data_IF_793527177254
#
_entry.id   IF_793527177254
#
_cell.length_a   1.000
_cell.length_b   1.000
_cell.length_c   1.000
_cell.angle_alpha   90.00
_cell.angle_beta   90.00
_cell.angle_gamma   90.00
#
_symmetry.space_group_name_H-M   'P 1'
#
loop_
_entity.id
_entity.type
_entity.pdbx_description
1 polymer ?
#
# COMPACT_ATOMS: atom_id res chain seq x y z
N UNK A 1 19.52 -12.38 -4.57
CA UNK A 1 20.23 -11.24 -4.89
C UNK A 1 21.38 -10.60 -4.18
N UNK A 2 22.33 -10.14 -4.75
CA UNK A 2 23.39 -9.59 -4.31
C UNK A 2 23.11 -7.68 -4.13
N UNK A 3 23.23 -7.59 -2.68
CA UNK A 3 23.31 -6.29 -2.61
C UNK A 3 24.60 -5.86 -1.91
N UNK A 4 25.47 -4.90 -2.74
CA UNK A 4 26.42 -4.28 -2.26
C UNK A 4 26.63 -3.07 -1.76
N UNK A 5 27.18 -2.69 -0.39
CA UNK A 5 27.51 -1.40 0.30
C UNK A 5 28.60 -0.91 -0.36
N UNK A 6 28.11 0.47 -0.82
CA UNK A 6 29.69 1.33 -1.67
C UNK A 6 29.27 2.28 -1.00
N UNK A 7 30.46 2.49 -0.54
CA UNK A 7 30.43 4.03 -0.02
C UNK A 7 31.05 4.90 -0.97
N UNK A 8 29.83 6.09 -1.59
CA UNK A 8 29.98 6.85 -2.48
C UNK A 8 30.83 7.40 -3.23
N UNK A 9 31.87 8.29 -2.04
CA UNK A 9 32.76 9.27 -2.03
C UNK A 9 32.19 10.37 -3.36
N UNK A 10 33.00 10.71 -4.16
CA UNK A 10 32.82 11.74 -5.34
C UNK A 10 32.40 11.42 -6.55
N UNK A 11 32.12 10.35 -6.69
CA UNK A 11 31.35 9.40 -8.30
C UNK A 11 29.64 9.98 -8.15
N UNK A 12 29.65 10.14 -9.43
CA UNK A 12 28.75 10.66 -9.77
C UNK A 12 27.37 9.04 -9.93
N UNK A 13 26.11 9.69 -9.78
CA UNK A 13 25.14 7.89 -9.89
C UNK A 13 25.89 7.49 -11.42
N UNK A 14 25.79 8.26 -12.52
CA UNK A 14 26.00 7.22 -14.19
C UNK A 14 27.42 6.75 -13.86
N UNK A 15 28.39 6.74 -13.19
CA UNK A 15 29.61 6.56 -12.94
C UNK A 15 29.70 5.29 -12.16
N UNK A 16 28.74 5.29 -10.85
CA UNK A 16 28.48 4.18 -10.36
C UNK A 16 27.53 3.26 -11.04
N UNK A 17 26.87 3.55 -11.78
CA UNK A 17 25.94 2.30 -12.72
C UNK A 17 26.86 2.18 -13.65
N UNK A 18 28.04 2.73 -14.41
CA UNK A 18 28.90 2.07 -15.22
C UNK A 18 29.84 1.09 -14.32
N UNK A 19 30.53 1.54 -13.42
CA UNK A 19 31.36 0.87 -12.19
C UNK A 19 30.79 -0.42 -11.78
N UNK A 20 29.88 -0.54 -11.45
CA UNK A 20 28.45 -1.65 -10.85
C UNK A 20 27.13 -1.69 -11.81
N UNK A 21 27.34 -2.31 -12.85
CA UNK A 21 26.00 -2.72 -13.33
C UNK A 21 24.91 -3.30 -12.80
N UNK A 22 23.72 -2.91 -11.92
CA UNK A 22 22.19 -3.08 -11.00
C UNK A 22 21.18 -2.42 -11.58
N UNK A 23 19.96 -2.75 -11.34
CA UNK A 23 18.62 -2.29 -11.52
C UNK A 23 18.23 -1.12 -10.93
N UNK A 24 18.79 -0.83 -9.22
CA UNK A 24 18.54 0.13 -9.17
C UNK A 24 20.14 0.55 -8.34
N UNK A 25 20.71 1.72 -7.67
CA UNK A 25 21.40 2.39 -6.57
C UNK A 25 20.14 2.97 -5.51
N UNK A 26 20.31 2.54 -4.20
CA UNK A 26 19.83 3.43 -3.24
C UNK A 26 20.88 4.01 -2.59
N UNK A 27 21.01 5.80 -2.45
CA UNK A 27 21.61 6.60 -2.04
C UNK A 27 20.74 7.22 -0.69
N UNK A 28 21.68 6.89 0.63
CA UNK A 28 21.36 7.87 1.61
C UNK A 28 22.29 8.71 1.69
N UNK A 29 21.65 10.00 1.82
CA UNK A 29 22.05 11.30 2.25
C UNK A 29 21.51 11.86 4.04
N UNK A 30 22.08 13.67 3.98
CA UNK A 30 21.18 14.07 4.99
C UNK A 30 19.94 14.48 4.71
N UNK A 31 19.55 14.56 3.17
CA UNK A 31 18.43 14.45 2.65
C UNK A 31 17.04 13.20 2.41
N UNK A 32 17.68 12.08 3.29
CA UNK A 32 16.84 10.60 3.27
C UNK A 32 17.25 9.80 1.97
N UNK A 33 16.76 8.41 2.24
CA UNK A 33 16.64 8.42 0.85
C UNK A 33 16.34 7.89 -0.68
N UNK A 34 17.35 7.88 -1.59
CA UNK A 34 16.79 8.35 -2.68
C UNK A 34 17.21 7.10 -3.40
N UNK A 35 15.82 6.74 -4.59
CA UNK A 35 16.67 5.09 -5.27
C UNK A 35 16.31 5.33 -6.89
N UNK A 36 18.10 5.48 -7.16
CA UNK A 36 18.26 6.03 -9.09
C UNK A 36 18.22 4.58 -9.73
N UNK A 37 17.77 4.73 -10.77
CA UNK A 37 17.43 3.92 -11.42
C UNK A 37 18.65 4.04 -13.08
N UNK A 38 18.80 3.29 -14.00
CA UNK A 38 19.78 3.56 -14.70
C UNK A 38 19.30 4.58 -15.97
N UNK A 39 18.45 4.76 -16.21
CA UNK A 39 17.69 5.69 -17.27
C UNK A 39 17.42 7.10 -16.67
N UNK A 40 18.44 7.18 -15.22
CA UNK A 40 18.11 8.78 -14.68
C UNK A 40 16.95 8.77 -14.08
N UNK A 41 16.01 8.51 -13.88
CA UNK A 41 14.73 8.42 -13.41
C UNK A 41 15.20 7.75 -11.45
N UNK A 42 14.75 8.83 -10.99
CA UNK A 42 15.10 9.03 -9.36
C UNK A 42 13.47 8.75 -8.39
N UNK A 43 13.32 7.70 -7.71
CA UNK A 43 11.90 8.27 -6.79
C UNK A 43 13.09 8.23 -5.10
N UNK A 44 12.16 8.95 -3.90
CA UNK A 44 12.14 9.17 -2.76
C UNK A 44 11.16 9.16 -2.19
N UNK A 45 10.72 8.90 -0.97
CA UNK A 45 9.33 8.67 -0.41
C UNK A 45 8.85 10.05 0.10
N UNK A 46 7.45 10.09 -0.07
CA UNK A 46 6.75 11.45 -0.21
C UNK A 46 4.92 10.83 0.47
N UNK A 47 4.76 11.92 1.11
CA UNK A 47 3.17 11.64 1.72
C UNK A 47 2.42 11.77 0.89
N UNK A 48 2.64 12.73 -0.39
CA UNK A 48 1.76 12.57 -1.77
C UNK A 48 0.42 12.96 -1.51
N UNK A 49 -0.26 11.39 -1.88
CA UNK A 49 -1.88 11.48 -1.91
C UNK A 49 -2.40 11.27 -0.53
N UNK A 50 -1.89 10.82 -0.09
CA UNK A 50 -1.90 10.77 1.61
C UNK A 50 -2.12 11.58 2.71
N UNK A 51 -1.39 12.68 2.46
CA UNK A 51 -1.46 14.23 2.78
C UNK A 51 -2.57 14.93 1.98
N UNK A 52 -3.26 14.91 1.23
CA UNK A 52 -4.29 15.60 0.57
C UNK A 52 -5.20 14.89 1.36
N UNK A 53 -5.66 13.18 1.10
CA UNK A 53 -6.60 12.68 1.76
C UNK A 53 -6.84 13.11 3.71
N UNK A 54 -5.32 13.28 3.93
CA UNK A 54 -5.92 13.45 5.63
C UNK A 54 -5.66 14.86 5.96
N UNK A 55 -5.74 16.04 5.00
CA UNK A 55 -6.42 17.63 5.05
C UNK A 55 -7.54 17.18 4.96
N UNK A 56 -8.22 16.79 4.17
CA UNK A 56 -9.74 16.38 3.52
C UNK A 56 -10.56 15.94 4.92
N UNK A 57 -9.60 14.96 5.85
CA UNK A 57 -10.17 14.14 6.61
C UNK A 57 -10.34 14.94 8.04
N UNK A 58 -9.13 16.15 8.07
CA UNK A 58 -9.32 16.91 9.17
C UNK A 58 -10.26 18.01 8.94
N UNK A 59 -11.09 18.17 7.68
CA UNK A 59 -12.00 19.29 7.01
C UNK A 59 -13.30 18.71 7.64
N UNK A 60 -13.36 17.12 8.07
CA UNK A 60 -14.25 16.65 8.51
C UNK A 60 -15.35 15.79 6.85
N UNK A 61 -14.28 15.93 5.91
CA UNK A 61 -14.72 15.53 4.77
C UNK A 61 -14.40 13.67 4.79
N UNK A 62 -15.63 12.65 4.25
CA UNK A 62 -14.98 11.62 4.60
C UNK A 62 -14.02 10.72 3.42
N UNK A 63 -13.62 9.76 3.76
CA UNK A 63 -12.93 9.03 2.44
C UNK A 63 -13.25 7.79 2.16
N UNK A 64 -13.36 6.98 0.90
CA UNK A 64 -14.31 5.94 0.65
C UNK A 64 -13.29 4.66 1.31
N UNK A 65 -12.14 4.43 1.53
CA UNK A 65 -11.55 3.37 1.78
C UNK A 65 -11.59 3.58 3.65
N UNK A 66 -11.96 4.56 4.01
CA UNK A 66 -12.09 4.66 5.39
C UNK A 66 -13.84 4.24 5.52
N UNK A 67 -14.54 4.35 4.98
CA UNK A 67 -16.10 4.41 4.83
C UNK A 67 -16.18 2.95 4.34
N UNK A 68 -15.22 2.40 3.47
CA UNK A 68 -15.18 0.68 3.17
C UNK A 68 -14.82 -0.07 4.60
N UNK A 69 -13.58 0.20 5.50
CA UNK A 69 -13.45 -0.28 6.51
C UNK A 69 -14.38 -0.22 7.70
N UNK A 70 -14.99 1.15 7.90
CA UNK A 70 -16.22 1.20 8.98
C UNK A 70 -17.63 0.10 8.79
N UNK A 71 -17.87 -0.05 7.26
CA UNK A 71 -18.59 -1.13 6.86
C UNK A 71 -17.97 -2.41 7.60
N UNK A 72 -17.18 -2.70 7.47
CA UNK A 72 -16.84 -4.07 7.75
C UNK A 72 -16.91 -4.32 9.29
N UNK A 73 -16.00 -2.93 10.27
CA UNK A 73 -16.32 -2.64 11.62
C UNK A 73 -17.75 -2.98 11.83
N UNK A 74 -18.90 -2.13 11.19
CA UNK A 74 -19.88 -2.12 11.84
C UNK A 74 -21.04 -3.35 11.82
N UNK A 75 -20.29 -3.54 10.78
CA UNK A 75 -21.25 -5.22 10.75
C UNK A 75 -20.81 -6.44 11.52
N UNK A 76 -19.73 -5.76 12.18
CA UNK A 76 -19.20 -7.37 13.13
C UNK A 76 -19.60 -6.66 14.82
N UNK A 77 -20.07 -5.33 14.87
CA UNK A 77 -20.28 -4.80 16.09
C UNK A 77 -19.05 -4.29 16.68
N UNK A 78 -17.91 -4.30 16.13
CA UNK A 78 -16.57 -3.34 16.46
C UNK A 78 -16.57 -1.97 15.98
N UNK A 79 -15.84 -1.34 17.30
CA UNK A 79 -16.32 0.05 17.71
C UNK A 79 -14.64 0.75 17.02
N UNK A 80 -15.15 1.90 16.25
CA UNK A 80 -13.70 2.08 15.64
C UNK A 80 -12.51 2.53 16.28
N UNK A 81 -12.74 2.40 18.16
CA UNK A 81 -12.04 2.81 19.13
C UNK A 81 -11.32 1.37 19.61
N UNK A 82 -11.50 0.22 18.80
CA UNK A 82 -11.02 -1.16 19.09
C UNK A 82 -10.14 -1.47 18.64
N UNK A 83 -9.04 -2.27 18.90
CA UNK A 83 -7.85 -3.05 18.03
C UNK A 83 -8.33 -3.50 16.97
N UNK A 84 -7.51 -3.40 16.13
CA UNK A 84 -7.73 -4.66 15.02
C UNK A 84 -6.64 -4.55 13.73
N UNK A 85 -6.53 -5.97 13.36
CA UNK A 85 -5.43 -6.15 12.34
C UNK A 85 -5.84 -6.03 10.95
N UNK A 86 -5.07 -4.88 9.74
CA UNK A 86 -4.91 -4.65 8.62
C UNK A 86 -4.05 -4.43 7.93
N UNK A 87 -4.02 -5.94 6.85
CA UNK A 87 -3.10 -5.88 5.90
C UNK A 87 -3.56 -5.74 4.44
N UNK A 88 -2.61 -5.04 4.36
CA UNK A 88 -2.20 -4.45 3.38
C UNK A 88 -1.28 -5.00 1.67
N UNK A 89 -2.19 -5.59 1.43
CA UNK A 89 -0.89 -6.67 0.38
C UNK A 89 -0.30 -5.94 -0.84
N UNK A 90 -0.90 -4.75 -0.95
CA UNK A 90 -0.35 -3.90 -2.26
C UNK A 90 0.23 -2.39 -1.96
N UNK A 91 1.04 -2.62 -0.72
CA UNK A 91 1.24 -1.45 0.01
C UNK A 91 1.93 -0.32 -0.75
N UNK A 92 2.83 -0.65 -2.06
CA UNK A 92 3.35 0.43 -3.06
C UNK A 92 4.01 1.67 -2.11
N UNK A 93 3.22 2.61 -2.31
CA UNK A 93 4.13 4.08 -1.74
C UNK A 93 3.70 4.38 -0.30
N UNK A 94 2.46 3.35 -0.06
CA UNK A 94 2.03 3.56 1.58
C UNK A 94 0.94 4.28 1.55
N UNK A 95 0.37 5.26 0.56
CA UNK A 95 -0.80 6.06 0.38
C UNK A 95 -2.01 5.85 1.31
N UNK A 96 -3.10 4.47 1.37
CA UNK A 96 -3.64 4.48 2.01
C UNK A 96 -2.96 3.81 2.99
N UNK A 97 -2.19 2.60 3.51
CA UNK A 97 -2.05 2.28 4.79
C UNK A 97 -1.54 3.64 5.46
N UNK A 98 -1.21 4.72 5.17
CA UNK A 98 -1.34 5.85 5.97
C UNK A 98 -2.21 6.77 6.42
N UNK A 99 -3.38 6.80 5.62
CA UNK A 99 -4.60 7.52 5.55
C UNK A 99 -5.50 6.43 6.92
N UNK A 100 -5.01 5.48 6.78
CA UNK A 100 -5.57 4.32 7.68
C UNK A 100 -5.24 3.95 9.03
N UNK A 101 -3.76 4.27 9.03
CA UNK A 101 -2.89 4.54 10.56
C UNK A 101 -3.47 6.02 10.77
N UNK A 102 -3.58 6.95 10.50
CA UNK A 102 -4.24 8.06 10.45
C UNK A 102 -5.70 8.29 11.09
N UNK A 103 -6.57 7.35 10.48
CA UNK A 103 -7.86 7.41 10.93
C UNK A 103 -8.01 6.58 12.44
N UNK A 104 -7.24 5.28 11.55
CA UNK A 104 -7.27 4.61 13.06
C UNK A 104 -6.24 4.22 13.87
N UNK A 105 -5.90 5.14 14.89
CA UNK A 105 -4.34 4.73 15.42
C UNK A 105 -4.60 3.44 16.54
N UNK A 106 -5.67 3.21 16.68
CA UNK A 106 -5.40 1.74 17.52
C UNK A 106 -5.31 0.30 16.14
N UNK A 107 -5.48 0.54 14.80
CA UNK A 107 -5.10 -0.39 13.86
C UNK A 107 -3.79 -0.65 13.99
N UNK A 108 -3.28 -2.15 13.72
CA UNK A 108 -2.38 -2.80 13.62
C UNK A 108 -2.05 -3.43 11.76
N UNK A 109 -1.18 -2.10 11.24
CA UNK A 109 -1.34 -2.14 9.85
C UNK A 109 -0.11 -3.09 9.73
N UNK A 110 -0.05 -3.99 8.80
CA UNK A 110 0.99 -4.41 7.53
C UNK A 110 0.92 -4.71 6.78
N UNK A 111 2.03 -3.82 6.10
CA UNK A 111 2.17 -4.14 4.78
C UNK A 111 3.12 -4.80 3.83
N UNK A 112 2.77 -5.24 2.35
CA UNK A 112 3.67 -6.42 1.74
C UNK A 112 3.78 -5.55 0.79
N UNK A 113 4.92 -5.32 -0.05
CA UNK A 113 5.95 -5.22 -1.22
C UNK A 113 7.00 -5.76 -1.96
N UNK A 114 6.36 -6.30 -2.48
CA UNK A 114 7.43 -7.54 -3.87
C UNK A 114 8.55 -6.54 -4.73
N UNK A 115 8.23 -5.32 -4.84
CA UNK A 115 9.67 -4.46 -5.04
C UNK A 115 10.45 -4.19 -4.35
N UNK A 116 11.85 -4.61 -4.59
CA UNK A 116 12.70 -4.12 -3.25
C UNK A 116 13.07 -2.61 -3.55
N UNK A 117 13.34 -1.71 -4.47
CA UNK A 117 13.08 -0.57 -4.72
C UNK A 117 11.55 0.31 -3.85
N UNK A 118 10.92 -0.15 -4.30
CA UNK A 118 9.55 0.37 -3.29
C UNK A 118 9.81 0.31 -2.41
N UNK A 119 9.57 -0.92 -1.62
CA UNK A 119 10.11 -1.69 -0.10
C UNK A 119 11.29 -0.56 0.27
N UNK A 120 12.42 -0.36 -0.24
CA UNK A 120 13.21 0.32 0.77
C UNK A 120 12.81 1.78 0.48
N UNK A 121 12.27 1.97 -0.34
CA UNK A 121 11.66 3.78 -0.15
C UNK A 121 10.59 3.91 0.70
N UNK A 122 9.60 3.21 0.54
CA UNK A 122 8.42 3.24 1.56
C UNK A 122 8.85 2.83 2.96
N UNK A 123 9.68 1.94 3.45
CA UNK A 123 10.08 1.19 4.74
C UNK A 123 10.90 2.46 5.07
N UNK A 124 11.98 2.59 4.56
CA UNK A 124 12.66 4.33 4.79
C UNK A 124 12.05 5.22 5.27
N UNK A 125 10.62 5.70 4.52
CA UNK A 125 10.10 6.88 4.33
C UNK A 125 9.73 6.70 5.77
N UNK A 126 8.36 5.54 5.96
CA UNK A 126 7.60 5.06 7.29
C UNK A 126 8.65 5.49 8.50
N UNK A 127 9.83 4.56 8.53
CA UNK A 127 10.57 5.12 9.59
C UNK A 127 11.32 6.48 9.72
N UNK A 128 11.35 7.05 8.93
CA UNK A 128 12.57 8.21 9.11
C UNK A 128 11.48 9.69 8.75
N UNK A 129 10.66 9.64 7.72
CA UNK A 129 10.17 11.27 7.19
C UNK A 129 9.42 11.65 8.78
N UNK A 130 9.68 12.82 8.87
CA UNK A 130 8.96 13.88 9.77
C UNK A 130 7.77 14.60 9.28
N UNK A 131 6.39 14.82 9.60
CA UNK A 131 5.86 15.70 9.14
C UNK A 131 5.62 16.84 10.20
N UNK A 132 4.96 18.47 10.09
CA UNK A 132 5.40 19.46 10.98
C UNK A 132 3.79 18.65 11.71
N UNK A 133 2.82 17.87 11.48
CA UNK A 133 1.71 17.67 12.22
C UNK A 133 2.41 16.43 12.89
N UNK A 134 2.37 16.77 14.50
CA UNK A 134 2.74 15.41 14.99
C UNK A 134 1.69 13.98 15.00
N UNK A 135 1.13 14.23 14.50
CA UNK A 135 -0.27 12.99 14.89
C UNK A 135 -0.31 12.06 13.35
N UNK A 136 0.47 12.83 12.01
CA UNK A 136 0.99 12.25 11.16
C UNK A 136 2.10 11.23 10.76
N UNK A 137 3.50 12.18 11.45
CA UNK A 137 4.54 11.49 12.09
C UNK A 137 3.89 10.04 12.72
N UNK A 138 2.92 10.29 13.75
CA UNK A 138 3.18 9.00 14.81
C UNK A 138 2.24 7.75 13.55
N UNK A 139 1.73 8.06 12.84
CA UNK A 139 0.94 7.35 12.30
C UNK A 139 1.86 6.91 11.10
N UNK A 140 2.83 7.20 10.65
CA UNK A 140 3.62 6.65 9.64
C UNK A 140 4.46 5.84 10.55
N UNK A 141 4.93 6.15 11.75
CA UNK A 141 5.34 4.86 12.65
C UNK A 141 4.71 3.91 12.96
N UNK A 142 3.55 3.75 12.64
CA UNK A 142 2.76 2.50 13.12
C UNK A 142 2.30 1.41 12.39
N UNK A 143 2.82 1.75 10.91
CA UNK A 143 2.98 0.70 10.04
C UNK A 143 3.89 0.06 9.66
N UNK A 144 3.99 -0.97 9.78
CA UNK A 144 5.32 -2.20 9.23
C UNK A 144 5.29 -2.52 7.86
N UNK A 145 6.13 -2.52 7.40
CA UNK A 145 6.18 -3.28 6.22
C UNK A 145 7.17 -3.82 5.80
N UNK A 146 6.49 -5.15 5.18
CA UNK A 146 7.39 -6.29 4.80
C UNK A 146 7.64 -6.45 3.53
N UNK A 147 9.07 -7.00 3.02
CA UNK A 147 9.34 -7.15 1.24
C UNK A 147 9.11 -8.85 1.34
N UNK A 148 7.61 -8.77 0.88
CA UNK A 148 7.25 -9.71 0.51
C UNK A 148 5.76 -9.78 -1.12
N UNK A 149 5.53 -10.56 -1.34
CA UNK A 149 4.78 -10.36 -1.98
C UNK A 149 2.92 -11.42 -1.47
N UNK A 150 1.96 -11.28 -1.38
CA UNK A 150 0.67 -11.76 -1.16
C UNK A 150 0.55 -12.97 -1.71
N UNK A 151 1.27 -13.36 -2.42
CA UNK A 151 1.04 -14.88 -3.56
C UNK A 151 1.70 -15.68 -2.19
N UNK A 152 2.63 -15.24 -2.22
CA UNK A 152 3.20 -16.06 -0.69
C UNK A 152 3.38 -16.19 0.43
N UNK A 153 2.81 -14.63 0.68
CA UNK A 153 2.61 -13.84 2.47
C UNK A 153 1.38 -14.89 2.82
N UNK A 154 0.29 -14.53 1.54
CA UNK A 154 -0.95 -14.89 2.72
C UNK A 154 -1.71 -16.14 2.68
N UNK A 155 -1.13 -16.85 1.59
CA UNK A 155 -1.45 -19.03 1.76
C UNK A 155 -0.37 -19.29 3.45
N UNK A 156 0.72 -18.55 3.94
CA UNK A 156 1.10 -18.97 5.08
C UNK A 156 0.37 -18.42 6.80
N UNK A 157 -0.39 -18.03 6.57
CA UNK A 157 -1.57 -17.35 7.25
C UNK A 157 -2.21 -18.38 7.79
N UNK A 158 -2.56 -18.23 9.72
CA UNK A 158 -3.76 -19.30 9.59
C UNK A 158 -4.90 -18.68 9.27
N UNK A 159 -5.93 -19.41 9.41
CA UNK A 159 -7.66 -19.31 9.44
C UNK A 159 -8.10 -17.85 10.50
N UNK A 160 -8.31 -16.80 9.88
CA UNK A 160 -9.06 -16.07 10.69
C UNK A 160 -8.11 -15.22 11.42
N UNK A 161 -6.82 -15.16 10.92
CA UNK A 161 -6.08 -14.03 11.79
C UNK A 161 -5.33 -13.23 11.52
N UNK A 162 -6.18 -12.04 10.52
CA UNK A 162 -6.10 -11.08 10.10
C UNK A 162 -7.70 -10.76 10.14
N UNK A 163 -7.93 -9.24 10.56
CA UNK A 163 -9.51 -8.11 10.78
C UNK A 163 -10.03 -8.29 9.19
N UNK A 164 -8.58 -7.63 9.09
CA UNK A 164 -9.31 -6.64 7.23
C UNK A 164 -7.76 -6.92 7.04
N UNK A 165 -8.35 -7.83 4.87
CA UNK A 165 -6.82 -7.53 4.19
C UNK A 165 -7.23 -6.49 3.15
N UNK A 166 -6.73 -6.34 2.44
CA UNK A 166 -6.69 -4.85 1.59
C UNK A 166 -5.75 -5.29 0.09
N UNK A 167 -6.77 -5.21 -0.76
CA UNK A 167 -5.55 -5.46 -2.38
C UNK A 167 -5.88 -3.88 -3.00
N UNK A 168 -4.80 -2.96 -3.30
CA UNK A 168 -5.09 -2.10 -4.32
C UNK A 168 -4.04 -2.45 -5.45
N UNK A 169 -4.33 -3.66 -6.15
CA UNK A 169 -3.56 -4.32 -6.92
C UNK A 169 -3.36 -3.47 -8.75
N UNK A 170 -2.41 -3.31 -9.10
CA UNK A 170 -2.16 -2.35 -10.40
C UNK A 170 -3.12 -2.93 -11.57
N UNK A 171 -4.00 -1.57 -11.60
CA UNK A 171 -5.11 -1.59 -12.34
C UNK A 171 -4.55 -2.11 -13.80
N UNK A 172 -5.69 -2.71 -14.21
CA UNK A 172 -6.02 -3.85 -15.95
C UNK A 172 -5.45 -2.67 -16.69
N UNK A 173 -5.74 -1.71 -16.81
CA UNK A 173 -5.85 -0.72 -17.56
C UNK A 173 -4.95 0.47 -17.01
N UNK A 174 -4.17 0.94 -16.88
CA UNK A 174 -3.09 1.89 -16.04
C UNK A 174 -3.84 3.32 -16.43
N UNK A 175 -4.07 4.24 -14.99
CA UNK A 175 -4.33 5.24 -14.80
C UNK A 175 -3.49 6.04 -15.53
N UNK A 176 -3.11 7.19 -16.32
CA UNK A 176 -2.46 7.40 -17.55
C UNK A 176 -1.76 8.85 -16.75
N UNK A 177 -1.74 8.93 -15.61
CA UNK A 177 -1.80 10.27 -15.20
C UNK A 177 -1.23 10.04 -13.43
N UNK A 178 -0.57 8.89 -12.77
CA UNK A 178 0.00 9.34 -11.74
C UNK A 178 1.45 9.65 -12.06
N UNK A 179 2.04 10.72 -12.21
CA UNK A 179 3.56 11.23 -11.81
C UNK A 179 4.24 10.68 -10.91
N UNK A 180 3.59 10.20 -9.51
CA UNK A 180 4.73 9.33 -8.89
C UNK A 180 5.07 7.94 -8.80
N UNK A 181 4.15 7.73 -10.01
CA UNK A 181 4.94 6.26 -10.22
C UNK A 181 5.39 6.31 -11.86
N UNK A 182 5.72 7.09 -11.87
CA UNK A 182 5.97 7.07 -13.67
C UNK A 182 7.74 6.80 -13.48
N UNK A 183 8.38 7.65 -12.22
CA UNK A 183 9.53 6.32 -12.48
C UNK A 183 9.60 5.38 -11.90
N UNK A 184 8.62 4.34 -11.80
CA UNK A 184 8.93 2.91 -10.37
C UNK A 184 8.17 2.21 -11.84
N UNK A 185 7.89 2.34 -13.06
CA UNK A 185 7.08 1.81 -14.13
C UNK A 185 8.43 0.63 -14.54
N UNK A 186 7.97 -0.27 -14.68
CA UNK A 186 8.43 -1.41 -14.85
C UNK A 186 9.60 -1.70 -13.98
N UNK A 187 9.30 -1.68 -12.71
CA UNK A 187 9.63 -1.84 -10.91
C UNK A 187 8.86 -2.39 -10.65
N UNK A 188 7.75 -2.82 -10.71
CA UNK A 188 6.41 -2.78 -10.14
C UNK A 188 6.22 -4.47 -10.53
N UNK A 189 5.68 -5.06 -9.62
CA UNK A 189 5.61 -6.84 -9.66
C UNK A 189 3.96 -6.41 -9.83
N UNK A 190 3.73 -7.18 -11.01
CA UNK A 190 2.60 -7.58 -11.70
C UNK A 190 1.72 -8.87 -11.16
N UNK A 191 0.77 -8.38 -9.77
CA UNK A 191 0.07 -9.43 -9.05
C UNK A 191 -1.04 -9.33 -9.45
N UNK A 192 -2.02 -10.10 -9.54
CA UNK A 192 -3.51 -10.78 -10.25
C UNK A 192 -4.13 -11.45 -8.92
N UNK A 193 -5.54 -10.85 -8.77
CA UNK A 193 -6.62 -11.94 -7.56
C UNK A 193 -7.09 -12.56 -8.68
N UNK A 194 -6.31 -14.00 -8.57
CA UNK A 194 -6.74 -14.93 -9.15
C UNK A 194 -7.92 -15.83 -8.20
N UNK A 195 -8.57 -16.29 -7.90
CA UNK A 195 -9.38 -17.69 -7.21
C UNK A 195 -8.63 -18.35 -6.24
N UNK A 196 -7.09 -18.49 -6.28
CA UNK A 196 -6.42 -18.64 -5.43
C UNK A 196 -6.14 -18.14 -4.20
N UNK A 197 -6.11 -17.01 -4.40
CA UNK A 197 -5.94 -15.48 -3.88
C UNK A 197 -7.03 -15.13 -3.07
N UNK A 198 -8.07 -15.14 -3.86
CA UNK A 198 -9.20 -14.32 -3.50
C UNK A 198 -9.52 -15.91 -1.95
N UNK A 199 -9.55 -16.80 -2.40
CA UNK A 199 -10.12 -17.67 -1.75
C UNK A 199 -9.19 -17.66 -0.12
N UNK A 200 -7.67 -17.30 -0.48
CA UNK A 200 -6.72 -17.54 0.63
C UNK A 200 -6.91 -16.48 1.48
N UNK A 201 -7.40 -15.18 0.59
CA UNK A 201 -7.54 -13.95 1.66
C UNK A 201 -8.68 -14.10 2.27
N UNK A 202 -9.98 -14.74 1.73
CA UNK A 202 -11.68 -14.54 2.85
C UNK A 202 -11.05 -16.03 3.77
N UNK A 203 -10.25 -17.17 3.78
CA UNK A 203 -9.67 -17.88 4.64
C UNK A 203 -9.20 -17.28 5.85
N UNK A 204 -7.97 -16.22 5.77
CA UNK A 204 -7.54 -15.82 6.23
C UNK A 204 -8.30 -14.74 7.01
N UNK A 205 -9.11 -13.76 6.35
CA UNK A 205 -10.02 -12.89 6.83
C UNK A 205 -10.56 -12.97 8.19
N UNK A 206 -10.58 -12.35 9.25
CA UNK A 206 -12.14 -12.60 10.56
C UNK A 206 -12.90 -11.79 9.88
N UNK A 207 -13.08 -10.76 9.40
CA UNK A 207 -14.55 -10.07 9.10
C UNK A 207 -14.74 -9.54 7.77
N UNK A 208 -13.66 -9.97 7.11
CA UNK A 208 -13.57 -9.66 5.46
C UNK A 208 -12.48 -8.51 4.48
N UNK A 209 -12.64 -8.43 3.29
CA UNK A 209 -11.46 -8.39 2.14
C UNK A 209 -12.00 -7.28 1.69
N UNK A 210 -11.43 -6.19 0.98
CA UNK A 210 -11.23 -5.06 0.76
C UNK A 210 -10.62 -4.74 -0.44
N UNK A 211 -11.43 -4.50 -1.91
CA UNK A 211 -10.09 -4.79 -3.24
C UNK A 211 -10.79 -3.18 -3.59
N UNK A 212 -9.86 -2.57 -4.23
CA UNK A 212 -9.57 -1.21 -5.11
C UNK A 212 -9.74 -1.57 -6.32
N UNK A 213 -10.51 -1.33 -7.13
CA UNK A 213 -10.54 -1.24 -8.44
C UNK A 213 -11.58 -0.41 -8.85
N UNK A 214 -11.49 -0.02 -10.34
CA UNK A 214 -12.94 0.13 -11.36
C UNK A 214 -14.47 -0.38 -11.23
N UNK A 215 -15.80 -0.05 -11.18
CA UNK A 215 -16.66 -0.52 -10.85
C UNK A 215 -16.60 -1.98 -11.76
N UNK A 216 -16.24 -1.44 -13.00
CA UNK A 216 -16.68 -2.43 -14.04
C UNK A 216 -14.99 -3.57 -14.07
N UNK A 217 -14.12 -3.44 -13.40
CA UNK A 217 -13.29 -4.68 -14.09
C UNK A 217 -13.39 -5.51 -13.50
N UNK A 218 -12.67 -6.71 -14.42
CA UNK A 218 -12.51 -8.06 -14.36
C UNK A 218 -12.53 -8.70 -13.01
N UNK A 219 -12.01 -8.35 -11.85
CA UNK A 219 -11.84 -8.74 -10.93
C UNK A 219 -13.84 -9.01 -9.89
N UNK A 220 -14.00 -7.55 -10.71
CA UNK A 220 -15.23 -7.23 -9.88
C UNK A 220 -16.60 -8.46 -10.87
N UNK A 221 -16.46 -8.33 -12.02
CA UNK A 221 -17.37 -9.27 -12.40
C UNK A 221 -17.04 -10.66 -12.45
N UNK A 222 -15.98 -11.13 -11.77
CA UNK A 222 -15.83 -12.77 -11.48
C UNK A 222 -15.89 -12.48 -10.14
N UNK A 223 -15.87 -11.85 -9.13
CA UNK A 223 -16.03 -11.63 -7.62
C UNK A 223 -17.06 -10.51 -7.38
N UNK A 224 -18.14 -10.37 -7.77
CA UNK A 224 -19.10 -9.53 -7.05
C UNK A 224 -19.14 -9.24 -5.93
N UNK A 225 -18.49 -7.62 -5.62
CA UNK A 225 -18.77 -7.58 -4.00
C UNK A 225 -19.83 -7.42 -3.68
N UNK A 226 -20.37 -7.62 -2.34
CA UNK A 226 -21.23 -7.65 -1.44
C UNK A 226 -21.63 -6.00 -1.27
N UNK A 227 -20.53 -5.39 -1.18
CA UNK A 227 -21.01 -3.58 -1.01
C UNK A 227 -19.83 -2.77 -1.73
N UNK A 228 -20.36 -2.00 -2.69
CA UNK A 228 -19.56 -0.71 -3.58
C UNK A 228 -19.52 0.08 -2.61
N UNK A 229 -18.14 0.86 -2.37
CA UNK A 229 -17.69 2.14 -1.80
C UNK A 229 -17.27 3.01 -2.39
N UNK A 230 -17.81 4.11 -3.37
CA UNK A 230 -17.24 5.07 -4.08
C UNK A 230 -18.15 6.27 -4.41
N UNK A 231 -17.53 6.92 -5.24
CA UNK A 231 -18.72 8.32 -5.82
C UNK A 231 -19.24 8.01 -6.67
N UNK A 232 -20.34 8.36 -7.09
CA UNK A 232 -21.13 8.04 -7.88
C UNK A 232 -21.04 7.89 -9.25
N UNK A 233 -19.51 9.35 -9.23
CA UNK A 233 -18.88 9.82 -11.17
C UNK A 233 -17.68 9.14 -10.33
N UNK A 234 -17.10 8.17 -9.49
CA UNK A 234 -15.64 7.84 -9.36
C UNK A 234 -15.43 6.67 -10.43
N UNK A 235 -14.15 6.95 -11.06
CA UNK A 235 -13.49 5.85 -11.53
C UNK A 235 -13.24 4.78 -10.64
N UNK A 236 -13.12 4.81 -9.37
CA UNK A 236 -11.99 4.00 -8.81
C UNK A 236 -13.24 4.22 -7.41
N UNK A 237 -12.97 2.93 -6.97
CA UNK A 237 -13.91 2.69 -5.96
C UNK A 237 -13.55 1.30 -4.87
N UNK A 238 -14.13 0.94 -3.88
CA UNK A 238 -13.84 -0.03 -3.11
C UNK A 238 -14.77 -1.28 -3.31
N UNK A 239 -14.55 -2.32 -3.51
CA UNK A 239 -15.55 -3.37 -2.99
C UNK A 239 -15.36 -4.05 -1.87
N UNK A 240 -16.16 -4.11 -0.83
CA UNK A 240 -16.19 -4.86 0.23
C UNK A 240 -16.93 -6.57 0.22
N UNK A 241 -16.22 -7.25 0.84
CA UNK A 241 -16.45 -8.65 0.82
C UNK A 241 -16.51 -9.19 2.12
N UNK A 242 -17.24 -9.27 2.72
CA UNK A 242 -18.11 -9.48 4.43
C UNK A 242 -17.88 -11.27 4.54
N UNK A 243 -17.25 -11.63 5.56
CA UNK A 243 -16.92 -13.09 6.21
C UNK A 243 -18.64 -13.75 6.33
N UNK A 244 -19.52 -12.59 7.09
CA UNK A 244 -20.51 -13.41 7.35
C UNK A 244 -21.48 -13.48 6.22
N UNK A 245 -21.38 -13.00 5.38
CA UNK A 245 -22.36 -13.18 3.88
C UNK A 245 -22.44 -14.28 2.82
N UNK A 246 -21.29 -15.05 3.56
CA UNK A 246 -20.83 -16.15 2.59
C UNK A 246 -21.34 -17.34 3.52
#
# INVERSE_FOLDING_TARGET
MHMAYIKRGKLSIPALFNAHPCDFIAVLSGNGLTIHFPDNQQHSFHLSMAQLRILRLQRGEGDYLINAVQKILSTNEITDKEEFSFLDCTIGLGSDSIVMSYAFPQAKIKGLEGSLPIWLATSYGLAHYSHNVKSVTDALRRIEVSYDTFENYVPNLPDESIDIIYFDPMFEVPVEDSPQFKPLRGHTVESHIDDKIMAQAMRVATYGVIIKERPFSSVFQKYPPHQWVGGKYSRIGYGVYMKELL
#
